data_IF_268294379517
#
_entry.id   IF_268294379517
#
_cell.length_a   1.000
_cell.length_b   1.000
_cell.length_c   1.000
_cell.angle_alpha   90.00
_cell.angle_beta   90.00
_cell.angle_gamma   90.00
#
_symmetry.space_group_name_H-M   'P 1'
#
loop_
_entity.id
_entity.type
_entity.pdbx_description
1 polymer ?
#
# COMPACT_ATOMS: atom_id res chain seq x y z
N UNK A 1 0.23 -23.74 28.68
CA UNK A 1 -0.83 -22.55 28.27
C UNK A 1 -1.15 -21.26 29.18
N UNK A 2 -0.11 -20.46 28.98
CA UNK A 2 0.26 -19.14 29.37
C UNK A 2 -1.17 -18.02 28.83
N UNK A 3 -2.28 -18.09 29.44
CA UNK A 3 -3.36 -17.22 29.09
C UNK A 3 -2.62 -15.36 29.43
N UNK A 4 -2.55 -15.07 27.92
CA UNK A 4 -1.97 -13.56 28.15
C UNK A 4 -3.42 -12.87 29.27
N UNK A 5 -3.27 -12.46 30.08
CA UNK A 5 -3.47 -11.26 30.93
C UNK A 5 -3.89 -10.26 29.81
N UNK A 6 -5.37 -10.25 30.16
CA UNK A 6 -5.75 -8.73 29.42
C UNK A 6 -5.52 -7.40 29.93
N UNK A 7 -4.58 -7.38 30.45
CA UNK A 7 -4.37 -5.89 31.36
C UNK A 7 -3.57 -4.59 30.74
N UNK A 8 -3.31 -4.61 29.75
CA UNK A 8 -2.95 -3.31 29.23
C UNK A 8 -2.55 -3.28 27.27
N UNK A 9 -4.01 -3.19 26.98
CA UNK A 9 -4.48 -2.67 25.59
C UNK A 9 -4.76 -0.72 25.75
N UNK A 10 -3.75 0.00 26.65
CA UNK A 10 -3.76 1.32 26.98
C UNK A 10 -2.98 1.88 25.79
N UNK A 11 -3.30 2.00 24.52
CA UNK A 11 -2.58 2.26 23.28
C UNK A 11 -3.28 3.25 22.68
N UNK A 12 -1.95 4.07 21.87
CA UNK A 12 -2.34 5.29 21.76
C UNK A 12 -3.11 5.33 20.40
N UNK A 13 -3.89 5.67 19.59
CA UNK A 13 -4.15 5.92 17.99
C UNK A 13 -3.06 6.38 17.15
N UNK A 14 -1.90 5.52 16.46
CA UNK A 14 -1.00 6.30 15.75
C UNK A 14 -1.60 7.72 14.84
N UNK A 15 -2.66 8.04 14.84
CA UNK A 15 -3.21 8.81 13.78
C UNK A 15 -3.55 10.51 14.77
N UNK A 16 -4.73 10.24 15.53
CA UNK A 16 -5.19 11.29 16.36
C UNK A 16 -4.84 11.65 17.68
N UNK A 17 -4.24 9.92 18.32
CA UNK A 17 -3.44 10.49 19.49
C UNK A 17 -4.11 9.81 20.73
N UNK A 18 -5.41 9.71 20.47
CA UNK A 18 -6.43 9.34 21.39
C UNK A 18 -5.97 8.50 22.50
N UNK A 19 -5.88 8.37 23.67
CA UNK A 19 -6.24 6.70 23.86
C UNK A 19 -7.45 6.26 24.02
N UNK A 20 -7.58 4.96 23.39
CA UNK A 20 -8.84 4.16 23.61
C UNK A 20 -8.89 3.08 24.68
N UNK A 21 -9.93 2.49 25.44
CA UNK A 21 -9.81 1.61 26.05
C UNK A 21 -10.47 0.20 24.65
N UNK A 22 -10.79 0.50 23.58
CA UNK A 22 -11.40 -0.40 23.06
C UNK A 22 -10.76 -0.61 21.63
N UNK A 23 -11.02 -1.77 21.07
CA UNK A 23 -10.32 -1.87 19.61
C UNK A 23 -9.83 -1.20 19.08
N UNK A 24 -8.41 -1.77 19.32
CA UNK A 24 -7.50 -1.20 17.90
C UNK A 24 -7.66 -2.17 17.60
N UNK A 25 -8.02 -1.52 15.81
CA UNK A 25 -7.64 -2.42 14.85
C UNK A 25 -6.77 -2.30 14.02
N UNK A 26 -6.24 -3.47 13.90
CA UNK A 26 -4.93 -3.37 13.58
C UNK A 26 -4.74 -3.88 11.88
N UNK A 27 -4.01 -3.26 10.93
CA UNK A 27 -3.86 -3.04 10.02
C UNK A 27 -3.47 -4.19 9.54
N UNK A 28 -4.03 -4.96 8.32
CA UNK A 28 -3.82 -6.41 8.15
C UNK A 28 -2.44 -6.85 7.15
N UNK A 29 -1.39 -6.77 7.84
CA UNK A 29 -0.49 -7.02 7.31
C UNK A 29 0.63 -7.86 7.73
N UNK A 30 0.90 -7.59 9.09
CA UNK A 30 1.35 -8.65 9.90
C UNK A 30 1.17 -8.22 11.29
N UNK A 31 0.87 -9.21 12.20
CA UNK A 31 0.45 -9.46 13.51
C UNK A 31 1.18 -8.25 14.53
N UNK A 32 2.62 -8.38 14.30
CA UNK A 32 3.60 -8.01 15.19
C UNK A 32 3.83 -6.45 14.55
N UNK A 33 3.60 -5.98 13.95
CA UNK A 33 4.14 -4.27 13.79
C UNK A 33 3.04 -3.96 12.85
N UNK A 34 2.20 -3.13 13.79
CA UNK A 34 0.73 -2.93 13.56
C UNK A 34 0.54 -1.27 13.66
N UNK A 35 0.14 -0.50 12.81
CA UNK A 35 -0.38 0.87 13.54
C UNK A 35 -1.65 0.31 13.87
N UNK A 36 -1.69 1.22 15.43
CA UNK A 36 -2.81 1.03 16.34
C UNK A 36 -3.50 2.35 15.78
N UNK A 37 -4.81 1.78 15.44
CA UNK A 37 -5.95 2.59 15.19
C UNK A 37 -7.24 2.56 15.97
N UNK A 38 -7.80 3.87 16.67
CA UNK A 38 -8.92 3.82 16.98
C UNK A 38 -10.03 3.40 15.90
N UNK A 39 -11.18 2.97 16.23
CA UNK A 39 -12.56 2.50 15.39
C UNK A 39 -12.92 3.79 14.92
N UNK A 40 -12.87 4.95 14.98
CA UNK A 40 -13.42 6.02 14.15
C UNK A 40 -12.05 6.29 12.86
N UNK A 41 -11.05 6.86 13.35
CA UNK A 41 -9.74 6.89 12.22
C UNK A 41 -9.35 5.15 11.28
N UNK A 42 -9.74 4.18 11.97
CA UNK A 42 -9.80 3.44 11.19
C UNK A 42 -11.32 3.20 9.92
N UNK A 43 -12.77 3.66 10.26
CA UNK A 43 -13.41 3.86 9.41
C UNK A 43 -13.45 4.88 8.56
N UNK A 44 -12.79 5.93 9.35
CA UNK A 44 -12.14 7.31 8.36
C UNK A 44 -11.57 6.96 7.19
N UNK A 45 -10.51 6.30 7.40
CA UNK A 45 -9.62 5.82 6.52
C UNK A 45 -10.30 4.66 5.73
N UNK A 46 -11.16 3.88 5.85
CA UNK A 46 -11.59 2.51 5.12
C UNK A 46 -10.71 1.67 4.55
N UNK A 47 -10.87 0.59 3.91
CA UNK A 47 -10.05 -0.69 4.12
C UNK A 47 -9.58 -0.67 3.24
N UNK A 48 -9.37 -0.06 2.23
CA UNK A 48 -7.68 0.12 1.08
C UNK A 48 -7.35 1.52 0.86
N UNK A 49 -7.23 2.05 -0.35
CA UNK A 49 -6.44 2.73 -1.29
C UNK A 49 -7.40 2.93 -1.83
N UNK A 50 -8.03 4.75 -2.51
CA UNK A 50 -8.30 4.70 -3.53
C UNK A 50 -7.22 5.01 -4.93
N UNK A 51 -7.70 4.37 -6.02
CA UNK A 51 -6.28 4.42 -7.09
C UNK A 51 -7.38 5.39 -8.21
N UNK A 52 -6.15 6.49 -8.26
CA UNK A 52 -6.85 7.51 -9.57
C UNK A 52 -5.44 7.82 -10.10
N UNK A 53 -6.11 8.31 -11.91
CA UNK A 53 -4.99 8.48 -12.60
C UNK A 53 -4.39 10.08 -12.38
N UNK A 54 -2.70 9.86 -13.39
CA UNK A 54 -2.09 10.89 -12.53
C UNK A 54 -2.40 12.29 -13.76
N UNK A 55 -3.09 12.04 -14.29
CA UNK A 55 -3.37 13.19 -15.43
C UNK A 55 -4.34 14.22 -14.90
N UNK A 56 -5.36 14.06 -14.09
CA UNK A 56 -6.26 14.73 -14.25
C UNK A 56 -7.13 14.93 -12.35
N UNK A 57 -6.24 14.62 -11.53
CA UNK A 57 -6.63 13.85 -10.65
C UNK A 57 -5.50 14.80 -9.36
N UNK A 58 -5.77 15.33 -7.63
CA UNK A 58 -5.02 15.65 -6.90
C UNK A 58 -4.95 14.41 -6.09
N UNK A 59 -3.64 13.91 -5.72
CA UNK A 59 -3.30 12.81 -5.24
C UNK A 59 -2.60 12.88 -3.82
N UNK A 60 -2.71 11.97 -3.04
CA UNK A 60 -2.07 11.89 -1.48
C UNK A 60 -0.58 11.56 -1.81
N UNK A 61 -0.36 9.98 -2.54
CA UNK A 61 1.16 9.64 -2.42
C UNK A 61 0.83 8.86 -4.11
N UNK A 62 2.24 9.25 -4.86
CA UNK A 62 2.58 9.04 -5.87
C UNK A 62 3.05 7.16 -6.13
N UNK A 63 2.08 6.33 -6.30
CA UNK A 63 1.98 4.87 -6.85
C UNK A 63 2.88 4.47 -7.57
N UNK A 64 3.32 5.39 -9.37
CA UNK A 64 3.79 5.23 -10.03
C UNK A 64 5.65 4.90 -9.87
N UNK A 65 6.14 4.23 -10.96
CA UNK A 65 7.19 4.31 -11.36
C UNK A 65 7.84 6.07 -11.22
N UNK A 66 8.73 6.42 -10.47
CA UNK A 66 8.90 7.82 -10.84
C UNK A 66 10.16 7.89 -11.69
N UNK A 67 10.86 9.01 -12.65
CA UNK A 67 11.69 9.23 -13.34
C UNK A 67 12.69 9.50 -12.28
N UNK A 68 14.26 9.07 -12.75
CA UNK A 68 15.34 9.27 -11.83
C UNK A 68 15.96 10.88 -11.77
N UNK A 69 15.85 11.35 -10.74
CA UNK A 69 16.49 12.61 -10.27
C UNK A 69 17.42 13.32 -11.01
N UNK A 70 18.55 12.04 -11.17
CA UNK A 70 19.52 11.89 -11.79
C UNK A 70 19.77 11.12 -12.87
N UNK A 71 20.57 12.00 -13.72
CA UNK A 71 20.68 11.17 -15.11
C UNK A 71 21.77 9.81 -14.67
N UNK A 72 20.85 8.62 -15.21
CA UNK A 72 21.87 7.23 -15.05
C UNK A 72 21.45 6.67 -13.95
N UNK A 73 20.58 7.12 -12.81
CA UNK A 73 20.17 6.30 -11.97
C UNK A 73 18.73 5.50 -12.91
N UNK A 74 18.54 3.99 -12.79
CA UNK A 74 17.09 3.48 -12.97
C UNK A 74 16.29 3.89 -11.96
N UNK A 75 14.13 3.82 -12.86
CA UNK A 75 13.45 4.49 -12.28
C UNK A 75 13.24 3.70 -11.13
N UNK A 76 12.52 4.92 -10.18
CA UNK A 76 12.50 4.26 -8.90
C UNK A 76 11.24 3.64 -8.65
N UNK A 77 11.62 2.83 -7.78
CA UNK A 77 10.71 1.77 -7.54
C UNK A 77 10.58 0.97 -6.49
N UNK A 78 9.38 0.24 -5.95
CA UNK A 78 9.65 -0.55 -4.28
C UNK A 78 10.79 -0.90 -4.00
N UNK A 79 11.58 -1.92 -4.74
CA UNK A 79 13.02 -2.25 -4.65
C UNK A 79 14.08 -1.20 -4.45
N UNK A 80 14.03 -0.17 -5.00
CA UNK A 80 15.09 0.98 -4.62
C UNK A 80 14.80 1.99 -4.07
N UNK A 81 13.52 2.26 -3.38
CA UNK A 81 13.18 3.61 -3.56
C UNK A 81 12.69 3.36 -1.84
N UNK A 82 13.24 4.66 -0.90
CA UNK A 82 13.04 4.64 0.66
C UNK A 82 11.25 4.97 0.68
N UNK A 83 10.59 4.99 1.62
CA UNK A 83 9.13 5.45 2.31
C UNK A 83 9.60 7.24 2.38
N UNK A 84 8.66 8.08 2.60
CA UNK A 84 7.73 8.28 1.37
C UNK A 84 8.17 9.18 -0.02
N UNK A 85 9.44 8.42 -0.49
CA UNK A 85 9.86 9.13 -1.80
C UNK A 85 9.21 8.63 -3.04
N UNK A 86 8.77 9.59 -4.01
CA UNK A 86 8.11 8.94 -5.22
C UNK A 86 8.80 7.62 -5.34
N UNK A 87 7.78 6.97 -5.97
CA UNK A 87 8.48 5.85 -6.63
C UNK A 87 8.59 4.47 -5.69
N UNK A 88 8.22 4.65 -4.45
CA UNK A 88 8.10 3.82 -3.03
C UNK A 88 7.38 2.73 -3.22
N UNK A 89 6.23 2.54 -4.05
CA UNK A 89 5.21 1.74 -4.63
C UNK A 89 5.10 1.26 -5.80
N UNK A 90 6.17 2.26 -6.65
CA UNK A 90 5.95 1.74 -8.16
C UNK A 90 6.69 0.40 -8.37
N UNK A 91 6.16 -0.20 -9.19
CA UNK A 91 6.71 -1.99 -9.49
C UNK A 91 7.95 -2.27 -10.40
N UNK A 92 8.46 -2.81 -9.96
CA UNK A 92 9.76 -2.94 -10.04
C UNK A 92 9.97 -3.26 -11.74
N UNK A 93 8.69 -4.33 -11.77
CA UNK A 93 8.94 -5.48 -12.94
C UNK A 93 7.91 -4.67 -13.94
N UNK A 94 9.07 -4.79 -15.09
CA UNK A 94 8.18 -4.13 -16.93
C UNK A 94 7.84 -5.30 -17.24
N UNK A 95 6.86 -4.74 -18.57
CA UNK A 95 6.22 -5.61 -19.36
C UNK A 95 7.09 -4.94 -20.13
N UNK A 96 7.45 -6.30 -20.95
CA UNK A 96 8.07 -6.73 -22.28
C UNK A 96 7.13 -7.03 -23.40
N UNK A 97 6.04 -6.98 -23.05
CA UNK A 97 4.78 -6.84 -24.36
C UNK A 97 3.36 -6.36 -23.99
N UNK A 98 2.76 -5.76 -24.48
CA UNK A 98 1.36 -5.52 -23.90
C UNK A 98 0.42 -6.55 -24.18
N UNK A 99 0.67 -7.27 -23.25
CA UNK A 99 -0.45 -8.63 -23.17
C UNK A 99 -0.91 -9.08 -22.33
N UNK A 100 -2.02 -9.55 -21.70
CA UNK A 100 -2.66 -9.90 -20.93
C UNK A 100 -1.68 -10.83 -19.59
N UNK A 101 -1.14 -11.64 -20.58
CA UNK A 101 -0.71 -12.79 -20.22
C UNK A 101 1.15 -12.00 -19.26
N UNK A 102 1.33 -11.42 -20.16
CA UNK A 102 2.58 -10.17 -19.53
C UNK A 102 1.96 -9.79 -18.66
N UNK A 103 0.94 -9.20 -18.33
CA UNK A 103 0.80 -8.19 -17.19
C UNK A 103 0.43 -9.34 -15.86
N UNK A 104 -0.37 -9.86 -16.31
CA UNK A 104 -0.28 -11.23 -15.16
C UNK A 104 0.86 -11.76 -14.52
N UNK A 105 1.83 -11.91 -15.31
CA UNK A 105 3.14 -12.27 -14.95
C UNK A 105 4.33 -11.36 -14.19
N UNK A 106 3.55 -9.76 -14.30
CA UNK A 106 4.25 -8.97 -13.99
C UNK A 106 3.51 -8.84 -12.81
N UNK A 107 2.20 -8.53 -12.13
CA UNK A 107 1.58 -8.69 -11.12
C UNK A 107 1.79 -9.70 -10.35
N UNK A 108 2.04 -10.81 -10.52
CA UNK A 108 2.32 -11.90 -9.90
C UNK A 108 3.95 -11.61 -9.18
N UNK A 109 4.71 -11.49 -10.00
CA UNK A 109 6.12 -10.65 -9.28
C UNK A 109 5.92 -9.88 -8.59
N UNK A 110 5.12 -8.63 -8.76
CA UNK A 110 5.05 -7.71 -7.81
C UNK A 110 4.55 -8.32 -7.07
N UNK A 111 3.22 -8.86 -6.47
CA UNK A 111 2.95 -9.23 -5.51
C UNK A 111 4.13 -10.28 -4.60
N UNK A 112 4.55 -11.09 -4.72
CA UNK A 112 5.96 -11.86 -4.30
C UNK A 112 6.87 -10.75 -3.55
N UNK A 113 7.27 -9.88 -4.53
CA UNK A 113 8.02 -8.95 -3.92
C UNK A 113 7.40 -7.90 -3.15
N UNK A 114 6.05 -7.48 -2.99
CA UNK A 114 5.31 -6.88 -1.72
C UNK A 114 5.45 -7.73 -0.68
N UNK A 115 4.43 -8.65 -0.93
CA UNK A 115 5.13 -9.48 0.12
C UNK A 115 5.90 -10.01 1.27
N UNK A 116 7.23 -10.12 0.25
CA UNK A 116 8.76 -10.58 0.79
C UNK A 116 8.99 -9.21 1.31
N UNK A 117 8.78 -8.00 1.41
CA UNK A 117 9.07 -6.81 1.66
C UNK A 117 8.51 -6.37 2.97
N UNK A 118 6.67 -7.03 3.11
CA UNK A 118 6.00 -6.66 3.97
C UNK A 118 6.72 -7.68 5.38
N UNK A 119 7.04 -9.02 4.68
CA UNK A 119 7.58 -9.79 6.38
C UNK A 119 9.12 -9.59 6.11
N UNK A 120 9.89 -9.11 5.44
CA UNK A 120 11.32 -8.57 6.06
C UNK A 120 11.70 -7.48 6.01
N UNK A 121 10.70 -6.52 5.95
CA UNK A 121 11.24 -5.02 6.14
C UNK A 121 10.68 -4.77 7.33
N UNK A 122 10.97 -4.42 8.42
CA UNK A 122 10.48 -4.10 9.72
C UNK A 122 9.53 -2.81 9.80
N UNK A 123 10.20 -1.72 9.02
CA UNK A 123 9.95 -0.70 8.79
C UNK A 123 8.07 -0.75 7.44
N UNK A 124 8.50 -1.20 6.58
CA UNK A 124 7.61 -1.36 5.16
C UNK A 124 6.34 -1.53 5.68
N UNK A 125 5.68 -2.28 6.85
CA UNK A 125 4.27 -2.77 6.93
C UNK A 125 3.44 -1.95 7.17
N UNK A 126 4.53 -0.68 8.26
CA UNK A 126 3.66 0.34 9.26
C UNK A 126 3.47 1.44 8.17
N UNK A 127 4.37 1.76 7.44
CA UNK A 127 4.67 2.57 6.28
C UNK A 127 3.18 2.01 4.94
N UNK A 128 2.85 1.16 4.72
CA UNK A 128 2.00 0.65 3.98
C UNK A 128 0.42 0.80 4.63
N UNK A 129 1.11 0.42 5.68
CA UNK A 129 -0.69 1.21 6.57
C UNK A 129 -0.70 1.97 6.47
N UNK A 130 -0.10 3.18 6.82
CA UNK A 130 -0.17 4.88 6.23
C UNK A 130 -0.65 4.95 5.25
N UNK A 131 -0.99 4.51 4.11
CA UNK A 131 -1.54 4.33 2.43
C UNK A 131 -2.94 4.51 2.68
N UNK A 132 -3.42 3.38 3.93
CA UNK A 132 -5.28 3.50 4.10
C UNK A 132 -5.80 4.91 3.67
N UNK A 133 -6.70 4.76 3.11
CA UNK A 133 -7.63 5.96 2.70
C UNK A 133 -6.74 7.19 2.48
N UNK A 134 -5.66 6.66 1.46
CA UNK A 134 -4.94 7.97 0.62
C UNK A 134 -5.45 7.32 -0.82
N UNK A 135 -5.49 8.27 -1.34
CA UNK A 135 -5.54 8.61 -3.13
C UNK A 135 -3.98 8.56 -3.54
N UNK A 136 -3.59 7.51 -4.31
CA UNK A 136 -2.49 6.94 -4.99
C UNK A 136 -3.00 6.75 -6.49
N UNK A 137 -1.36 7.60 -6.76
CA UNK A 137 -1.55 7.92 -8.49
C UNK A 137 -1.36 6.31 -8.69
N UNK A 138 -1.73 6.69 -10.07
CA UNK A 138 -1.37 5.59 -11.15
C UNK A 138 -0.98 5.98 -12.98
N UNK A 139 -0.37 5.34 -13.48
CA UNK A 139 0.22 5.63 -14.62
C UNK A 139 -0.68 4.60 -15.59
N UNK A 140 -0.87 3.20 -15.07
CA UNK A 140 -1.35 1.85 -15.64
C UNK A 140 -2.54 1.99 -16.18
N UNK A 141 -3.47 2.89 -15.43
CA UNK A 141 -5.17 2.95 -16.01
C UNK A 141 -5.50 3.80 -16.58
N UNK A 142 -5.98 3.83 -17.72
CA UNK A 142 -6.50 4.92 -18.57
C UNK A 142 -7.33 6.16 -17.83
N UNK A 143 -7.44 7.17 -18.35
CA UNK A 143 -8.24 8.18 -17.87
C UNK A 143 -9.90 7.73 -17.71
N UNK A 144 -9.97 7.09 -18.19
CA UNK A 144 -11.29 6.35 -18.59
C UNK A 144 -11.79 5.65 -17.42
N UNK A 145 -10.61 4.92 -16.61
CA UNK A 145 -11.02 3.59 -15.80
C UNK A 145 -11.18 4.21 -14.54
N UNK A 146 -12.56 3.66 -14.01
CA UNK A 146 -12.85 3.90 -12.46
C UNK A 146 -12.35 2.96 -11.64
N UNK A 147 -12.04 3.20 -10.52
CA UNK A 147 -11.58 2.43 -9.30
C UNK A 147 -13.20 2.41 -8.29
N UNK A 148 -13.45 1.31 -7.70
CA UNK A 148 -13.40 -0.38 -8.14
C UNK A 148 -14.23 -0.31 -9.59
N UNK A 149 -13.46 -0.49 -10.44
CA UNK A 149 -14.10 -1.05 -12.15
C UNK A 149 -13.51 -1.73 -13.29
N UNK A 150 -13.76 -1.88 -14.04
CA UNK A 150 -13.95 -2.77 -14.77
C UNK A 150 -12.76 -2.83 -16.32
N UNK A 151 -11.41 -2.21 -15.49
CA UNK A 151 -10.33 -1.93 -16.08
C UNK A 151 -9.21 -3.02 -15.58
N UNK A 152 -8.26 -3.21 -16.92
CA UNK A 152 -7.21 -4.25 -16.08
C UNK A 152 -6.29 -4.03 -15.22
N UNK A 153 -6.21 -4.93 -14.56
CA UNK A 153 -5.68 -5.03 -12.93
C UNK A 153 -4.14 -3.99 -13.05
N UNK A 154 -3.43 -3.34 -12.07
CA UNK A 154 -2.41 -2.49 -11.80
C UNK A 154 -1.90 -3.38 -10.54
N UNK A 155 -0.74 -2.76 -10.30
CA UNK A 155 -0.10 -2.74 -9.35
C UNK A 155 -0.53 -2.88 -7.60
N UNK A 156 -1.09 -1.68 -8.30
CA UNK A 156 -2.29 -1.10 -6.96
C UNK A 156 -3.23 -1.58 -6.57
N UNK A 157 -3.98 -2.61 -7.45
CA UNK A 157 -4.94 -3.73 -7.06
C UNK A 157 -4.06 -4.33 -6.20
N UNK A 158 -2.75 -5.12 -6.70
CA UNK A 158 -1.86 -5.62 -5.41
C UNK A 158 -1.66 -5.01 -3.68
N UNK A 159 -1.92 -4.00 -3.68
CA UNK A 159 -1.35 -2.60 -2.62
C UNK A 159 -2.49 -2.62 -2.38
N UNK A 160 -3.60 -2.57 -2.91
CA UNK A 160 -5.25 -2.94 -2.49
C UNK A 160 -5.41 -3.82 -1.80
N UNK A 161 -5.30 -5.44 -2.38
CA UNK A 161 -5.10 -6.39 -1.63
C UNK A 161 -5.14 -6.92 -0.65
N UNK A 162 -3.64 -6.43 -0.44
CA UNK A 162 -2.72 -6.65 0.87
C UNK A 162 -3.25 -5.61 1.98
N UNK A 163 -4.02 -4.01 1.37
CA UNK A 163 -4.08 -3.36 2.54
C UNK A 163 -5.47 -4.21 3.31
N UNK A 164 -6.33 -4.58 2.41
CA UNK A 164 -7.26 -5.74 3.05
C UNK A 164 -7.32 -7.17 3.29
N UNK A 165 -5.83 -7.58 3.73
CA UNK A 165 -5.42 -8.75 4.68
C UNK A 165 -6.07 -9.58 3.26
N UNK A 166 -6.10 -9.46 1.99
CA UNK A 166 -6.58 -10.93 1.03
C UNK A 166 -5.09 -11.82 0.93
N UNK A 167 -3.98 -11.41 0.92
CA UNK A 167 -2.66 -12.55 0.83
C UNK A 167 -2.34 -12.31 2.05
#
# INVERSE_FOLDING_TARGET
MNARSDDDANGTCGDCGRRETAHVIQCPIDEERRLDLCADCYDDRGPGIEICHIQDSEWDVDGTRAEPQINGLGERHMNNTAFPAPGWLGNPHEMEENTEVERWRVLKAFKEDLMQKVREDEFFPYHLGKVRGKRVACRCRSDTETWPGDGDPCHLDVVHAALLGLY
#
